data_IF_785894891415
#
_entry.id   IF_785894891415
#
_cell.length_a   1.000
_cell.length_b   1.000
_cell.length_c   1.000
_cell.angle_alpha   90.00
_cell.angle_beta   90.00
_cell.angle_gamma   90.00
#
_symmetry.space_group_name_H-M   'P 1'
#
loop_
_entity.id
_entity.type
_entity.pdbx_description
1 polymer ?
#
# COMPACT_ATOMS: atom_id res chain seq x y z
N UNK A 1 -3.99 -25.23 -3.35
CA UNK A 1 -3.32 -23.50 -3.46
C UNK A 1 -3.00 -22.88 -2.48
N UNK A 2 -1.78 -22.85 -1.81
CA UNK A 2 -1.57 -21.98 -1.01
C UNK A 2 -1.55 -20.53 -0.89
N UNK A 3 -2.25 -19.58 -0.48
CA UNK A 3 -2.68 -18.33 -0.59
C UNK A 3 -2.04 -17.42 0.71
N UNK A 4 -0.62 -18.31 1.56
CA UNK A 4 -0.02 -17.97 2.50
C UNK A 4 1.13 -16.83 1.86
N UNK A 5 1.68 -15.96 1.71
CA UNK A 5 2.92 -15.62 1.27
C UNK A 5 3.59 -15.59 2.47
N UNK A 6 5.02 -15.82 2.09
CA UNK A 6 5.87 -15.01 2.98
C UNK A 6 5.78 -16.20 4.79
N UNK A 7 4.98 -17.43 4.54
CA UNK A 7 4.16 -18.02 5.83
C UNK A 7 3.85 -16.98 7.02
N UNK A 8 3.27 -15.90 6.52
CA UNK A 8 2.59 -14.99 7.28
C UNK A 8 1.61 -13.94 7.03
N UNK A 9 1.60 -13.72 5.30
CA UNK A 9 -0.14 -12.89 5.10
C UNK A 9 -0.37 -13.84 4.35
N UNK A 10 -1.59 -13.96 4.68
CA UNK A 10 -2.92 -14.64 3.65
C UNK A 10 -3.62 -14.06 2.69
N UNK A 11 -3.42 -14.29 1.68
CA UNK A 11 -4.31 -13.39 0.50
C UNK A 11 -6.17 -13.22 0.79
N UNK A 12 -6.63 -12.49 1.00
CA UNK A 12 -8.06 -12.61 1.43
C UNK A 12 -8.64 -11.55 0.42
N UNK A 13 -8.13 -10.45 -0.82
CA UNK A 13 -8.51 -9.91 -1.47
C UNK A 13 -7.46 -9.26 -2.58
N UNK A 14 -8.07 -9.02 -3.51
CA UNK A 14 -7.32 -8.63 -4.79
C UNK A 14 -7.95 -6.87 -4.92
N UNK A 15 -6.79 -6.62 -4.38
CA UNK A 15 -7.37 -4.81 -4.28
C UNK A 15 -7.43 -4.06 -5.84
N UNK A 16 -8.42 -3.97 -6.16
CA UNK A 16 -8.68 -2.90 -7.93
C UNK A 16 -9.26 -1.87 -6.83
N UNK A 17 -9.39 -0.56 -8.10
CA UNK A 17 -9.41 0.88 -7.94
C UNK A 17 -10.93 1.14 -7.07
N UNK A 18 -11.48 0.12 -6.70
CA UNK A 18 -12.43 0.86 -6.03
C UNK A 18 -12.61 0.10 -4.18
N UNK A 19 -11.94 -0.64 -3.43
CA UNK A 19 -11.99 -1.22 -2.40
C UNK A 19 -11.50 -0.61 -1.03
N UNK A 20 -12.64 0.01 -0.38
CA UNK A 20 -12.53 0.52 0.94
C UNK A 20 -12.36 -0.39 1.83
N UNK A 21 -11.12 -0.73 2.84
CA UNK A 21 -10.80 -1.45 3.91
C UNK A 21 -10.26 -0.56 5.34
N UNK A 22 -11.60 -1.03 6.18
CA UNK A 22 -11.47 -0.43 7.22
C UNK A 22 -10.74 -1.05 8.61
N UNK A 23 -10.37 -2.10 8.48
CA UNK A 23 -9.74 -3.03 9.42
C UNK A 23 -8.46 -3.02 9.71
N UNK A 24 -7.50 -2.96 11.36
CA UNK A 24 -6.52 -2.84 11.33
C UNK A 24 -5.16 -3.73 11.62
N UNK A 25 -6.16 -5.20 11.07
CA UNK A 25 -5.01 -6.69 10.91
C UNK A 25 -5.10 -6.98 9.29
N UNK A 26 -5.37 -5.74 8.52
CA UNK A 26 -4.55 -6.25 7.13
C UNK A 26 -3.51 -4.99 6.51
N UNK A 27 -2.66 -5.77 5.70
CA UNK A 27 -2.20 -5.23 4.98
C UNK A 27 -2.17 -4.91 3.55
N UNK A 28 -1.41 -4.09 2.66
CA UNK A 28 -2.00 -4.37 1.31
C UNK A 28 -0.50 -4.54 0.91
N UNK A 29 -0.31 -5.63 -0.34
CA UNK A 29 0.83 -6.62 -0.55
C UNK A 29 1.04 -5.65 -2.15
N UNK A 30 2.00 -4.52 -2.58
CA UNK A 30 1.90 -4.38 -4.20
C UNK A 30 3.03 -5.92 -4.40
N UNK A 31 2.73 -5.96 -5.50
CA UNK A 31 3.38 -7.09 -6.60
C UNK A 31 3.89 -6.18 -7.52
N UNK A 32 5.52 -5.66 -7.87
CA UNK A 32 5.51 -4.88 -8.99
C UNK A 32 6.01 -6.25 -10.42
N UNK A 33 6.12 -5.48 -11.37
CA UNK A 33 6.44 -6.14 -12.72
C UNK A 33 7.87 -5.81 -12.67
N UNK A 34 8.90 -7.17 -13.62
CA UNK A 34 10.10 -7.53 -13.66
C UNK A 34 10.99 -5.99 -13.88
N UNK A 35 10.38 -5.19 -14.49
CA UNK A 35 10.86 -3.98 -15.08
C UNK A 35 11.03 -2.84 -14.11
N UNK A 36 10.21 -2.83 -12.97
CA UNK A 36 10.01 -1.71 -12.18
C UNK A 36 11.47 -1.57 -11.11
N UNK A 37 11.49 -0.52 -11.35
CA UNK A 37 12.79 -0.08 -11.27
C UNK A 37 12.53 -0.03 -9.20
N UNK A 38 13.93 -0.94 -8.70
CA UNK A 38 13.98 -0.80 -7.18
C UNK A 38 14.06 0.55 -6.60
N UNK A 39 14.00 1.65 -7.01
CA UNK A 39 13.93 3.07 -6.39
C UNK A 39 12.61 3.55 -6.23
N UNK A 40 12.13 2.74 -7.00
CA UNK A 40 10.30 2.90 -5.75
C UNK A 40 10.38 2.11 -4.50
N UNK A 41 11.01 1.29 -4.16
CA UNK A 41 11.05 0.54 -3.20
C UNK A 41 11.62 1.48 -2.19
N UNK A 42 13.13 2.44 -3.12
CA UNK A 42 14.09 2.73 -1.68
C UNK A 42 13.71 4.42 -1.90
N UNK A 43 12.99 4.84 -2.21
CA UNK A 43 12.38 6.22 -2.29
C UNK A 43 11.44 6.36 -0.49
N UNK A 44 10.48 5.76 -0.33
CA UNK A 44 9.78 5.23 0.96
C UNK A 44 10.44 5.33 2.09
N UNK A 45 11.54 3.77 2.49
CA UNK A 45 12.62 3.58 3.26
C UNK A 45 13.39 5.17 3.18
N UNK A 46 13.91 5.70 2.73
CA UNK A 46 14.49 6.89 2.53
C UNK A 46 13.47 8.40 3.32
N UNK A 47 12.38 8.39 3.07
CA UNK A 47 11.34 9.21 3.80
C UNK A 47 10.94 8.94 4.92
N UNK A 48 10.78 7.36 5.19
CA UNK A 48 10.60 6.85 6.99
C UNK A 48 12.05 6.89 7.79
N UNK A 49 12.90 7.67 7.27
CA UNK A 49 14.14 7.35 8.22
C UNK A 49 14.08 8.49 9.35
N UNK A 50 12.92 9.51 9.18
CA UNK A 50 12.45 10.27 10.94
C UNK A 50 11.26 9.96 11.63
N UNK A 51 11.20 9.20 10.90
CA UNK A 51 9.48 8.74 11.85
C UNK A 51 9.45 7.83 12.49
N UNK A 52 10.35 7.43 13.10
CA UNK A 52 10.44 5.43 13.77
C UNK A 52 10.07 5.91 15.16
N UNK A 53 9.80 7.14 15.56
CA UNK A 53 9.51 7.06 17.04
C UNK A 53 8.15 7.04 17.30
N UNK A 54 7.02 7.15 16.28
CA UNK A 54 5.48 7.32 16.44
C UNK A 54 4.86 5.71 16.41
N UNK A 55 4.47 6.39 18.06
CA UNK A 55 3.16 4.55 17.71
C UNK A 55 2.42 4.62 16.42
N UNK A 56 1.95 3.16 16.95
CA UNK A 56 0.91 2.57 15.47
C UNK A 56 -0.26 3.66 15.73
N UNK A 57 -1.07 4.72 16.60
CA UNK A 57 -2.02 5.75 15.93
C UNK A 57 -1.04 7.24 15.15
N UNK A 58 -0.13 6.99 15.25
CA UNK A 58 0.63 7.99 14.54
C UNK A 58 1.08 7.72 13.53
N UNK A 59 0.83 6.55 12.54
CA UNK A 59 0.33 6.00 11.11
C UNK A 59 -0.06 6.42 10.33
N UNK A 60 -1.36 6.82 11.12
CA UNK A 60 -2.28 7.21 10.26
C UNK A 60 -2.36 8.95 10.40
N UNK A 61 -1.49 9.60 10.80
CA UNK A 61 -1.36 10.93 10.72
C UNK A 61 0.15 11.18 9.61
N UNK A 62 0.20 9.95 9.02
CA UNK A 62 1.61 10.21 7.80
C UNK A 62 0.98 10.41 6.70
N UNK A 63 1.83 11.28 5.96
CA UNK A 63 1.01 11.96 4.88
C UNK A 63 1.36 11.11 3.53
N UNK A 64 2.89 10.43 3.85
CA UNK A 64 3.33 9.11 3.01
C UNK A 64 2.87 8.04 3.69
N UNK A 65 3.04 6.95 3.11
CA UNK A 65 2.78 5.49 3.07
C UNK A 65 3.69 5.04 3.64
N UNK A 66 3.88 4.44 5.06
CA UNK A 66 5.09 3.81 5.37
C UNK A 66 5.31 2.45 4.75
N UNK A 67 6.36 1.95 4.21
CA UNK A 67 6.48 0.54 3.59
C UNK A 67 7.61 0.04 4.71
N UNK A 68 6.60 -0.96 5.58
CA UNK A 68 7.14 -1.61 6.76
C UNK A 68 8.29 -2.90 6.34
N UNK A 69 7.66 -3.13 5.22
CA UNK A 69 8.51 -4.45 4.73
C UNK A 69 8.61 -4.64 3.19
N UNK A 70 9.93 -4.96 3.03
CA UNK A 70 10.21 -5.56 1.39
C UNK A 70 10.36 -6.79 1.38
N UNK A 71 9.85 -7.78 0.45
CA UNK A 71 10.53 -9.26 0.24
C UNK A 71 10.39 -9.64 -1.07
N UNK A 72 11.06 -10.63 -1.54
CA UNK A 72 10.67 -11.21 -3.05
C UNK A 72 9.44 -12.46 -3.06
N UNK A 73 8.79 -12.43 -3.74
CA UNK A 73 7.58 -13.22 -4.31
C UNK A 73 8.37 -14.42 -5.57
N UNK A 74 8.36 -15.70 -5.00
CA UNK A 74 8.81 -16.40 -5.87
C UNK A 74 7.22 -17.04 -6.71
N UNK A 75 7.27 -16.88 -7.81
CA UNK A 75 6.49 -16.99 -9.35
C UNK A 75 7.20 -18.21 -9.66
N UNK A 76 6.17 -19.32 -10.21
CA UNK A 76 6.25 -20.20 -11.49
C UNK A 76 7.54 -20.25 -12.36
N UNK A 77 7.90 -19.14 -12.84
CA UNK A 77 9.02 -18.72 -13.75
C UNK A 77 9.82 -17.99 -13.36
N UNK A 78 9.41 -16.98 -12.47
CA UNK A 78 10.61 -15.64 -11.89
C UNK A 78 10.13 -15.31 -10.75
N UNK A 79 11.06 -14.70 -10.58
CA UNK A 79 10.73 -13.77 -8.80
C UNK A 79 10.42 -12.50 -8.57
N UNK A 80 9.15 -11.84 -8.13
CA UNK A 80 8.74 -10.81 -8.04
C UNK A 80 8.97 -9.67 -7.22
N UNK A 81 10.00 -8.53 -6.87
CA UNK A 81 9.85 -7.80 -6.00
C UNK A 81 8.24 -7.29 -5.49
N UNK A 82 7.92 -7.25 -4.08
CA UNK A 82 7.20 -6.91 -3.24
C UNK A 82 7.55 -6.49 -1.97
N UNK A 83 6.28 -5.53 -1.56
CA UNK A 83 6.41 -4.94 -0.49
C UNK A 83 5.44 -4.53 -0.03
N UNK A 84 5.40 -4.15 1.69
CA UNK A 84 3.90 -4.21 2.36
C UNK A 84 3.87 -2.62 2.13
N UNK A 85 2.66 -2.53 2.32
CA UNK A 85 1.97 -1.37 2.76
C UNK A 85 0.86 -0.87 3.65
N UNK A 86 0.39 -0.18 4.66
CA UNK A 86 -0.40 0.02 5.24
C UNK A 86 -1.56 0.40 4.10
N UNK A 87 -3.25 0.25 4.68
CA UNK A 87 -3.95 -0.04 3.75
C UNK A 87 -4.41 1.55 3.78
N UNK A 88 -4.27 2.33 2.42
CA UNK A 88 -4.81 3.56 2.62
C UNK A 88 -6.50 3.06 1.89
N UNK A 89 -7.55 4.27 2.47
CA UNK A 89 -9.16 3.96 2.07
C UNK A 89 -9.27 3.98 0.85
N UNK A 90 -9.20 5.70 0.04
CA UNK A 90 -9.64 5.82 -1.50
C UNK A 90 -8.72 6.21 -1.70
N UNK A 91 -8.75 6.99 -3.06
CA UNK A 91 -7.99 8.12 -4.03
C UNK A 91 -8.65 9.72 -3.47
N UNK A 92 -8.20 10.47 -3.70
CA UNK A 92 -9.16 11.46 -3.74
C UNK A 92 -9.68 11.84 -4.60
N UNK A 93 -9.77 11.23 -5.76
CA UNK A 93 -10.69 11.41 -7.33
C UNK A 93 -11.64 10.39 -6.84
N UNK A 94 -11.55 9.52 -6.36
CA UNK A 94 -12.95 8.29 -5.95
C UNK A 94 -13.51 9.09 -4.80
N UNK A 95 -12.63 9.54 -3.91
CA UNK A 95 -13.77 10.12 -2.78
C UNK A 95 -14.75 11.37 -3.04
N UNK A 96 -14.33 12.13 -4.37
CA UNK A 96 -15.15 13.10 -4.99
C UNK A 96 -15.93 12.51 -5.34
N UNK A 97 -15.85 11.47 -6.43
CA UNK A 97 -17.08 11.08 -7.33
C UNK A 97 -18.01 9.93 -6.42
N UNK A 98 -18.24 10.10 -5.40
CA UNK A 98 -18.84 9.10 -4.75
C UNK A 98 -19.47 10.11 -3.06
N UNK A 99 -19.32 11.48 -3.69
CA UNK A 99 -19.82 12.39 -2.56
C UNK A 99 -21.05 12.91 -3.11
N UNK A 100 -22.09 13.04 -2.65
CA UNK A 100 -23.26 13.31 -3.29
C UNK A 100 -23.10 14.66 -2.96
N UNK A 101 -22.35 15.83 -2.12
CA UNK A 101 -22.15 17.06 -1.98
C UNK A 101 -21.23 17.64 -3.07
N UNK A 102 -20.46 17.01 -4.00
CA UNK A 102 -19.22 17.09 -4.99
C UNK A 102 -19.09 18.58 -4.44
N UNK A 103 -18.74 18.66 -3.26
CA UNK A 103 -18.02 19.65 -2.52
C UNK A 103 -16.10 19.69 -2.51
N UNK A 104 -15.50 18.53 -2.67
CA UNK A 104 -13.99 18.68 -3.72
C UNK A 104 -14.00 18.80 -5.04
N UNK A 105 -13.72 20.50 -4.73
CA UNK A 105 -13.17 20.64 -6.31
C UNK A 105 -11.78 20.26 -6.08
N UNK A 106 -11.62 19.43 -7.45
CA UNK A 106 -10.09 18.82 -7.33
C UNK A 106 -9.39 20.10 -8.43
N UNK A 107 -9.15 20.62 -7.81
CA UNK A 107 -7.66 21.44 -8.98
C UNK A 107 -6.23 21.90 -8.64
N UNK A 108 -6.24 20.81 -9.23
CA UNK A 108 -4.50 20.26 -8.99
C UNK A 108 -4.23 19.73 -10.42
N UNK A 109 -2.77 20.97 -10.65
CA UNK A 109 -2.51 21.02 -12.25
C UNK A 109 -1.05 20.47 -11.82
#
# INVERSE_FOLDING_TARGET
INNCLYKRYCIVHKLSYSTFLTTLNYVAIKVSTIDVDIQEIDIPSKLTIGVVDYSYAAYNILIIPIVPNYFSLNGPNRTYPSFITVLARCSLIDAKEASDLRLFKLNVA
#
